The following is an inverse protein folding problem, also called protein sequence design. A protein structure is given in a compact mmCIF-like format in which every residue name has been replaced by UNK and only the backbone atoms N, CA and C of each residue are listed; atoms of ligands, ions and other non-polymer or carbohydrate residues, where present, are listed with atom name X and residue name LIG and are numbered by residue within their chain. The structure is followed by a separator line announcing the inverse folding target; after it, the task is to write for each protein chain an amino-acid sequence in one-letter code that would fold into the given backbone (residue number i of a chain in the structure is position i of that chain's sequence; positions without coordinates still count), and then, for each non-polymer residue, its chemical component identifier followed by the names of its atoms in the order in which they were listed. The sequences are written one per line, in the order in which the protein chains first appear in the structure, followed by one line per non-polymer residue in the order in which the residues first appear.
data_IF_513729874240
#
_entry.id   IF_513729874240
#
_cell.length_a   1.000
_cell.length_b   1.000
_cell.length_c   1.000
_cell.angle_alpha   90.00
_cell.angle_beta   90.00
_cell.angle_gamma   90.00
#
_symmetry.space_group_name_H-M   'P 1'
#
loop_
_entity.id
_entity.type
_entity.pdbx_description
1 polymer ?
#
# COMPACT_ATOMS: atom_id res chain seq x y z
N UNK A 1 13.92 -3.79 -13.99
CA UNK A 1 13.57 -4.89 -13.58
C UNK A 1 13.99 -6.09 -14.66
N UNK A 2 13.55 -6.27 -15.81
CA UNK A 2 14.67 -6.94 -16.54
C UNK A 2 15.91 -7.29 -16.68
N UNK A 3 17.02 -5.83 -16.00
CA UNK A 3 18.04 -5.89 -15.42
C UNK A 3 18.95 -6.68 -14.49
N UNK A 4 17.60 -6.97 -13.26
CA UNK A 4 17.84 -7.61 -12.37
C UNK A 4 17.72 -8.89 -12.21
N UNK A 5 17.35 -9.47 -13.43
CA UNK A 5 16.96 -11.10 -13.96
C UNK A 5 15.47 -11.36 -13.56
N UNK A 6 14.55 -10.03 -13.10
CA UNK A 6 13.07 -10.18 -13.54
C UNK A 6 12.23 -10.08 -14.47
N UNK A 7 12.14 -11.14 -15.07
CA UNK A 7 11.19 -11.11 -16.44
C UNK A 7 10.44 -10.42 -16.67
N UNK A 8 10.09 -9.39 -17.22
CA UNK A 8 9.16 -8.98 -18.07
C UNK A 8 8.14 -9.29 -18.79
N UNK A 9 6.98 -9.41 -19.12
CA UNK A 9 6.15 -10.42 -19.76
C UNK A 9 4.85 -9.30 -20.46
N UNK A 10 4.89 -8.94 -21.51
CA UNK A 10 4.06 -8.68 -21.99
C UNK A 10 2.79 -9.14 -22.71
N UNK A 11 1.43 -8.72 -22.61
CA UNK A 11 0.29 -9.53 -23.14
C UNK A 11 -0.47 -7.92 -23.87
N UNK A 12 -0.69 -8.25 -25.55
CA UNK A 12 -0.96 -7.01 -26.29
C UNK A 12 -2.44 -7.50 -26.04
N UNK A 13 -3.57 -6.99 -25.93
CA UNK A 13 -5.07 -7.42 -26.25
C UNK A 13 -5.87 -6.45 -26.41
N UNK A 14 -5.09 -5.03 -26.46
CA UNK A 14 -6.27 -4.52 -27.25
C UNK A 14 -5.44 -3.33 -28.23
N UNK A 15 -5.22 -2.22 -28.37
CA UNK A 15 -4.89 -0.62 -28.50
C UNK A 15 -4.13 -0.50 -27.43
N UNK A 16 -2.84 -0.27 -27.76
CA UNK A 16 -1.19 0.13 -27.47
C UNK A 16 -0.50 1.20 -28.10
N UNK A 17 -0.94 2.62 -27.99
CA UNK A 17 -0.63 3.51 -28.54
C UNK A 17 0.31 4.48 -28.03
N UNK A 18 1.07 5.57 -28.21
CA UNK A 18 2.00 6.58 -28.08
C UNK A 18 3.15 5.78 -27.00
N UNK A 19 3.26 6.23 -25.42
CA UNK A 19 4.37 5.94 -24.68
C UNK A 19 3.71 4.63 -24.13
N UNK A 20 2.65 3.97 -24.20
CA UNK A 20 2.20 2.77 -23.84
C UNK A 20 3.24 2.01 -24.94
N UNK A 21 3.41 1.99 -26.09
CA UNK A 21 3.84 1.10 -27.50
C UNK A 21 5.26 0.43 -26.68
N UNK A 22 5.95 1.13 -25.17
CA UNK A 22 7.04 0.87 -25.11
C UNK A 22 6.44 -0.26 -23.92
N UNK A 23 5.48 -0.57 -23.43
CA UNK A 23 5.36 -1.43 -22.59
C UNK A 23 5.36 -3.47 -23.57
N UNK A 24 5.11 -3.55 -24.69
CA UNK A 24 5.67 -4.42 -25.22
C UNK A 24 7.18 -4.44 -25.54
N UNK A 25 7.35 -3.69 -26.28
CA UNK A 25 8.51 -2.96 -26.89
C UNK A 25 10.27 -3.53 -26.19
N UNK A 26 9.69 -2.82 -24.68
CA UNK A 26 10.78 -3.49 -23.60
C UNK A 26 10.71 -4.40 -22.81
N UNK A 27 9.59 -5.20 -23.21
CA UNK A 27 9.41 -6.84 -22.41
C UNK A 27 10.34 -7.62 -23.00
N UNK A 28 10.76 -9.02 -22.10
CA UNK A 28 12.00 -9.45 -22.39
C UNK A 28 11.09 -10.96 -23.15
N UNK A 29 9.99 -10.66 -23.11
CA UNK A 29 9.27 -11.29 -24.39
C UNK A 29 7.74 -10.70 -24.31
N UNK A 30 6.81 -11.01 -25.56
CA UNK A 30 5.66 -10.46 -25.73
C UNK A 30 4.82 -10.94 -26.41
N UNK A 31 3.84 -11.04 -26.56
CA UNK A 31 2.29 -11.56 -26.91
C UNK A 31 0.98 -10.54 -27.68
N UNK A 32 0.83 -10.68 -28.76
CA UNK A 32 -0.01 -9.77 -29.26
C UNK A 32 -1.19 -10.75 -29.88
N UNK A 33 -2.45 -10.60 -29.86
CA UNK A 33 -3.75 -11.08 -29.87
C UNK A 33 -3.66 -10.29 -31.90
N UNK A 34 -4.02 -10.92 -32.91
CA UNK A 34 -4.69 -10.85 -34.23
C UNK A 34 -5.78 -10.57 -34.53
N UNK A 35 -6.14 -9.51 -34.90
CA UNK A 35 -7.44 -8.49 -35.81
C UNK A 35 -7.51 -7.67 -34.21
N UNK A 36 -7.14 -7.75 -33.09
CA UNK A 36 -7.38 -6.79 -31.61
C UNK A 36 -6.24 -6.21 -31.29
N UNK A 37 -4.97 -6.82 -31.25
CA UNK A 37 -4.07 -5.67 -30.46
C UNK A 37 -3.40 -4.87 -31.27
N UNK A 38 -3.20 -3.71 -31.26
CA UNK A 38 -2.00 -3.49 -31.91
C UNK A 38 -1.24 -2.20 -31.17
N UNK A 39 -0.21 -1.95 -31.85
CA UNK A 39 1.20 -1.39 -31.42
C UNK A 39 1.27 -0.20 -32.22
N UNK A 40 1.90 1.18 -31.55
CA UNK A 40 2.27 2.25 -32.04
C UNK A 40 2.73 3.04 -31.54
N UNK A 41 3.64 4.15 -32.08
CA UNK A 41 4.26 5.01 -31.39
C UNK A 41 3.11 6.41 -31.25
N UNK A 42 2.77 6.56 -32.86
CA UNK A 42 1.61 7.57 -33.54
C UNK A 42 0.48 6.73 -34.58
N UNK A 43 -0.76 6.81 -33.62
CA UNK A 43 -1.73 5.85 -34.08
C UNK A 43 -2.04 6.83 -35.28
N UNK A 44 -3.50 6.26 -35.81
CA UNK A 44 -3.70 6.23 -37.18
C UNK A 44 -4.41 7.58 -37.31
N UNK A 45 -4.80 8.26 -36.33
CA UNK A 45 -5.06 10.17 -36.03
C UNK A 45 -4.10 10.50 -36.69
N UNK A 46 -3.04 10.52 -35.94
CA UNK A 46 -2.09 10.92 -35.63
C UNK A 46 -0.59 11.10 -37.09
N UNK A 47 -0.71 10.20 -37.83
CA UNK A 47 -0.01 9.59 -39.00
C UNK A 47 -1.05 10.57 -40.16
N UNK A 48 -2.47 10.37 -39.88
CA UNK A 48 -3.02 11.51 -40.95
C UNK A 48 -3.02 12.97 -40.83
N UNK A 49 -2.98 13.23 -39.82
CA UNK A 49 -2.87 14.54 -39.01
C UNK A 49 -1.51 15.17 -39.69
N UNK A 50 -0.29 14.73 -39.98
CA UNK A 50 1.48 14.57 -39.69
C UNK A 50 1.50 14.73 -41.10
N UNK A 51 0.88 13.14 -41.82
CA UNK A 51 1.54 12.80 -43.88
C UNK A 51 0.12 13.44 -44.79
N UNK A 52 -0.69 13.46 -43.84
CA UNK A 52 -2.11 12.94 -44.77
C UNK A 52 -2.54 11.50 -45.37
N UNK A 53 -1.76 10.39 -44.72
CA UNK A 53 -2.35 9.39 -45.12
C UNK A 53 -3.16 8.68 -44.44
N UNK A 54 -4.54 7.77 -45.02
CA UNK A 54 -5.40 7.15 -44.04
C UNK A 54 -4.78 5.76 -44.28
N UNK A 55 -4.48 5.05 -42.86
CA UNK A 55 -3.87 3.61 -42.89
C UNK A 55 -4.78 3.28 -41.67
N UNK A 56 -5.08 1.81 -41.42
CA UNK A 56 -6.28 1.18 -40.38
C UNK A 56 -5.06 1.11 -39.55
N UNK A 57 -5.72 0.58 -38.32
CA UNK A 57 -4.57 0.54 -37.28
C UNK A 57 -3.80 -1.56 -37.09
N UNK A 58 -4.71 -2.06 -37.75
CA UNK A 58 -4.42 -3.53 -38.17
C UNK A 58 -3.11 -3.09 -38.68
N UNK A 59 -3.06 -2.24 -40.15
CA UNK A 59 -2.24 -1.89 -41.18
C UNK A 59 -0.95 -1.17 -40.81
N UNK A 60 -1.67 -0.13 -39.63
CA UNK A 60 0.02 0.34 -38.94
C UNK A 60 0.61 -0.47 -38.07
N UNK A 61 -0.14 -1.45 -36.85
CA UNK A 61 0.79 -1.79 -35.74
C UNK A 61 -0.40 -3.15 -35.40
N UNK A 62 -0.70 -4.18 -36.52
CA UNK A 62 -1.57 -5.21 -35.64
C UNK A 62 -0.91 -6.42 -36.11
N UNK A 63 -0.85 -7.55 -35.49
CA UNK A 63 -0.54 -8.75 -35.10
C UNK A 63 1.14 -8.95 -36.40
N UNK A 64 0.01 -9.28 -37.45
CA UNK A 64 0.94 -9.72 -38.70
C UNK A 64 2.10 -8.90 -38.50
N UNK A 65 1.65 -7.61 -38.51
CA UNK A 65 2.90 -6.50 -38.50
C UNK A 65 4.12 -6.56 -37.80
N UNK A 66 3.96 -7.11 -36.43
CA UNK A 66 4.76 -7.46 -35.59
C UNK A 66 5.57 -7.95 -35.21
N UNK A 67 4.64 -9.51 -34.99
CA UNK A 67 5.13 -10.80 -35.61
C UNK A 67 5.97 -11.15 -36.72
N UNK A 68 5.41 -10.50 -38.08
CA UNK A 68 6.39 -11.31 -39.22
C UNK A 68 7.30 -10.31 -39.85
N UNK A 69 7.43 -9.11 -39.19
CA UNK A 69 7.96 -8.09 -40.29
C UNK A 69 8.62 -7.24 -39.64
N UNK A 70 8.29 -6.51 -37.99
CA UNK A 70 9.05 -5.71 -37.28
C UNK A 70 9.75 -5.75 -35.86
N UNK A 71 9.34 -7.56 -35.70
CA UNK A 71 9.94 -7.99 -34.40
C UNK A 71 9.35 -7.62 -33.17
N UNK A 72 8.53 -6.59 -33.35
CA UNK A 72 8.17 -5.66 -31.59
C UNK A 72 7.43 -6.87 -30.96
N UNK A 73 7.07 -7.83 -31.62
CA UNK A 73 6.17 -8.76 -30.83
C UNK A 73 6.65 -10.28 -31.28
N UNK A 74 6.91 -10.85 -29.65
CA UNK A 74 7.27 -12.55 -30.10
C UNK A 74 6.37 -13.45 -30.22
N UNK A 75 5.05 -13.35 -29.63
CA UNK A 75 4.37 -14.25 -29.99
C UNK A 75 3.20 -14.14 -30.49
N UNK A 76 2.27 -14.61 -31.47
CA UNK A 76 1.14 -14.74 -32.18
C UNK A 76 -0.10 -15.20 -31.64
N UNK A 77 -0.79 -14.36 -30.82
CA UNK A 77 -2.34 -14.84 -30.20
C UNK A 77 -3.52 -15.10 -31.59
N UNK A 78 -3.92 -16.06 -31.12
CA UNK A 78 -5.78 -16.27 -32.00
C UNK A 78 -6.48 -15.49 -31.54
N UNK A 79 -6.17 -15.16 -29.76
CA UNK A 79 -7.94 -14.60 -28.99
C UNK A 79 -7.26 -14.95 -27.75
N UNK A 80 -7.86 -13.95 -26.59
CA UNK A 80 -7.35 -13.91 -25.70
C UNK A 80 -6.79 -14.91 -24.88
N UNK A 81 -7.97 -15.87 -25.01
CA UNK A 81 -7.34 -17.35 -24.29
C UNK A 81 -6.17 -18.27 -24.72
N UNK A 82 -6.00 -17.96 -26.12
CA UNK A 82 -4.59 -18.38 -26.29
C UNK A 82 -3.59 -17.42 -25.97
N UNK A 83 -3.60 -16.42 -26.37
CA UNK A 83 -2.84 -15.24 -25.27
C UNK A 83 -2.08 -15.89 -23.92
N UNK A 84 -3.15 -15.75 -23.01
CA UNK A 84 -2.79 -16.64 -21.81
C UNK A 84 -2.41 -17.98 -21.53
N UNK A 85 -2.50 -18.53 -22.38
CA UNK A 85 -2.03 -19.93 -22.37
C UNK A 85 -0.21 -19.64 -23.01
N UNK A 86 -0.11 -18.90 -23.74
CA UNK A 86 1.28 -18.64 -24.38
C UNK A 86 1.76 -17.96 -22.72
N UNK A 87 1.34 -16.61 -22.26
CA UNK A 87 1.78 -16.32 -21.25
C UNK A 87 1.79 -17.39 -20.16
N UNK A 88 1.14 -18.19 -19.91
CA UNK A 88 1.69 -19.31 -18.73
C UNK A 88 2.69 -20.20 -19.26
N UNK A 89 2.98 -20.70 -20.55
CA UNK A 89 4.19 -21.40 -21.14
C UNK A 89 5.55 -20.69 -20.96
N UNK A 90 5.33 -19.43 -21.59
CA UNK A 90 6.73 -18.57 -20.80
C UNK A 90 7.07 -18.35 -19.82
N UNK A 91 5.85 -18.42 -18.55
CA UNK A 91 6.33 -18.47 -17.25
C UNK A 91 6.52 -19.90 -16.57
N UNK A 92 6.54 -20.91 -17.51
CA UNK A 92 6.70 -22.30 -17.43
C UNK A 92 8.05 -22.55 -17.48
N UNK A 93 8.95 -21.56 -18.68
CA UNK A 93 10.22 -21.58 -18.87
C UNK A 93 11.28 -20.75 -18.25
N UNK A 94 10.58 -20.14 -16.95
CA UNK A 94 11.32 -18.79 -16.44
C UNK A 94 12.93 -19.64 -15.63
N UNK A 95 12.65 -20.63 -15.12
CA UNK A 95 13.30 -21.37 -14.67
C UNK A 95 13.80 -20.84 -13.12
N UNK A 96 12.91 -20.35 -12.79
CA UNK A 96 13.19 -19.14 -11.25
C UNK A 96 12.48 -20.21 -9.82
N UNK A 97 13.98 -20.22 -9.32
CA UNK A 97 13.30 -20.81 -7.63
C UNK A 97 13.36 -19.80 -6.69
N UNK A 98 12.37 -20.00 -6.09
CA UNK A 98 12.08 -19.28 -4.69
C UNK A 98 13.32 -19.89 -3.66
N UNK A 99 13.96 -18.82 -3.01
CA UNK A 99 15.08 -19.38 -2.07
C UNK A 99 14.73 -18.60 -0.68
N UNK A 100 14.02 -19.68 0.02
CA UNK A 100 13.19 -19.42 1.13
C UNK A 100 14.67 -19.16 2.25
N UNK A 101 15.12 -17.90 2.82
CA UNK A 101 16.11 -18.52 4.00
C UNK A 101 15.18 -18.39 5.32
N UNK A 102 14.12 -17.78 5.58
CA UNK A 102 13.35 -18.41 6.78
C UNK A 102 13.11 -20.04 7.52
N UNK A 103 13.43 -20.41 8.79
CA UNK A 103 12.86 -21.98 8.88
C UNK A 103 10.88 -21.52 9.19
N UNK A 104 10.85 -22.30 7.59
CA UNK A 104 9.12 -22.27 7.75
C UNK A 104 8.57 -23.53 8.36
N UNK A 105 7.81 -23.32 9.47
CA UNK A 105 7.19 -24.38 9.90
C UNK A 105 5.97 -25.15 9.19
N UNK A 106 4.83 -25.98 9.97
CA UNK A 106 3.65 -26.49 9.20
C UNK A 106 2.69 -25.02 10.03
N UNK A 107 2.02 -24.61 8.93
CA UNK A 107 0.80 -23.66 9.56
C UNK A 107 -0.34 -24.57 10.23
N UNK A 108 -0.36 -23.52 11.48
CA UNK A 108 -1.60 -24.56 12.51
C UNK A 108 -2.63 -22.77 12.55
N UNK A 109 -3.55 -24.09 12.56
CA UNK A 109 -4.91 -22.46 12.66
C UNK A 109 -4.64 -21.66 14.33
N UNK A 110 -5.48 -20.72 14.17
CA UNK A 110 -5.66 -19.53 15.86
C UNK A 110 -6.60 -20.30 16.12
N UNK A 111 -6.47 -20.21 18.03
CA UNK A 111 -7.77 -20.97 18.67
C UNK A 111 -9.19 -20.45 18.66
N UNK A 112 -8.81 -19.04 17.88
CA UNK A 112 -10.10 -17.89 18.09
C UNK A 112 -10.29 -17.63 17.03
N UNK A 113 -11.83 -17.61 16.54
CA UNK A 113 -12.63 -16.82 15.26
C UNK A 113 -11.93 -15.79 14.47
N UNK A 114 -11.63 -15.65 14.02
CA UNK A 114 -11.15 -14.18 13.14
C UNK A 114 -12.90 -13.37 13.39
N UNK A 115 -14.20 -13.89 13.24
CA UNK A 115 -15.33 -13.45 13.17
C UNK A 115 -15.57 -12.30 13.78
N UNK A 116 -14.70 -12.40 15.38
CA UNK A 116 -14.94 -11.39 16.38
C UNK A 116 -14.47 -10.13 16.34
N UNK A 117 -13.47 -9.94 15.02
CA UNK A 117 -12.84 -8.61 15.34
C UNK A 117 -13.83 -7.35 15.32
N UNK A 118 -15.08 -8.10 14.52
CA UNK A 118 -15.69 -6.45 14.81
C UNK A 118 -16.27 -6.43 16.32
N UNK A 119 -16.77 -7.04 17.19
CA UNK A 119 -16.85 -7.28 18.24
C UNK A 119 -15.61 -6.36 19.33
N UNK A 120 -15.15 -6.96 18.80
CA UNK A 120 -13.04 -6.59 19.56
C UNK A 120 -12.59 -5.15 19.25
N UNK A 121 -12.74 -4.72 18.20
CA UNK A 121 -11.74 -3.22 17.66
C UNK A 121 -13.12 -1.60 17.56
N UNK A 122 -14.36 -2.98 16.57
CA UNK A 122 -15.71 -1.78 16.35
C UNK A 122 -15.15 -0.79 15.32
N UNK A 123 -16.33 0.15 15.41
CA UNK A 123 -16.48 1.65 14.52
C UNK A 123 -15.51 2.45 15.36
N UNK A 124 -15.85 2.81 16.75
CA UNK A 124 -15.48 4.02 17.58
C UNK A 124 -14.38 4.08 17.79
N UNK A 125 -12.79 4.79 17.18
CA UNK A 125 -11.70 4.94 17.17
C UNK A 125 -11.34 5.37 18.38
N UNK A 126 -12.37 5.69 19.20
CA UNK A 126 -12.21 6.74 20.58
C UNK A 126 -11.86 4.94 21.80
N UNK A 127 -12.51 4.01 21.44
CA UNK A 127 -12.91 3.04 22.78
C UNK A 127 -11.72 2.09 22.45
N UNK A 128 -10.85 1.84 23.87
CA UNK A 128 -9.76 1.33 24.04
C UNK A 128 -9.82 -0.43 23.96
N UNK A 129 -9.13 -0.99 23.32
CA UNK A 129 -9.22 -2.75 23.48
C UNK A 129 -8.39 -3.23 23.32
N UNK A 130 -8.38 -4.88 24.03
CA UNK A 130 -6.81 -4.95 24.20
C UNK A 130 -6.42 -5.85 22.90
N UNK A 131 -5.12 -5.42 21.87
CA UNK A 131 -5.00 -5.57 20.56
C UNK A 131 -4.73 -7.16 20.48
N UNK A 132 -3.80 -7.57 21.68
CA UNK A 132 -3.79 -8.85 22.25
C UNK A 132 -5.01 -9.70 21.65
N UNK A 133 -5.96 -9.93 22.04
CA UNK A 133 -7.16 -10.39 21.32
C UNK A 133 -7.43 -10.39 19.72
N UNK A 134 -7.05 -9.32 18.98
CA UNK A 134 -6.66 -9.32 17.92
C UNK A 134 -5.14 -10.45 17.18
N UNK A 135 -4.14 -10.27 18.17
CA UNK A 135 -3.04 -10.83 18.36
C UNK A 135 -3.46 -12.42 17.60
N UNK A 136 -4.27 -12.76 18.90
CA UNK A 136 -4.61 -14.17 19.32
C UNK A 136 -5.39 -15.30 17.83
N UNK A 137 -6.11 -13.68 17.03
CA UNK A 137 -6.59 -14.41 16.11
C UNK A 137 -5.78 -14.37 14.53
N UNK A 138 -4.77 -13.34 14.62
CA UNK A 138 -3.88 -13.87 13.87
C UNK A 138 -3.42 -14.77 13.55
N UNK A 139 -1.97 -15.40 14.59
CA UNK A 139 -0.77 -15.57 14.78
C UNK A 139 -1.28 -17.69 14.99
N UNK A 140 -0.61 -18.01 14.59
CA UNK A 140 -0.50 -19.46 14.56
C UNK A 140 -0.73 -20.49 16.04
N UNK A 141 -1.92 -21.02 16.34
CA UNK A 141 -2.27 -21.64 17.50
C UNK A 141 -2.30 -20.81 18.64
N UNK A 142 -2.77 -19.38 18.12
CA UNK A 142 -2.77 -17.97 18.97
C UNK A 142 -1.67 -17.79 20.20
N UNK A 143 -0.84 -18.61 19.50
CA UNK A 143 1.03 -18.89 20.45
C UNK A 143 1.79 -17.30 20.17
N UNK A 144 1.86 -16.68 21.24
CA UNK A 144 2.60 -15.50 20.97
C UNK A 144 3.53 -15.20 22.13
N UNK A 145 4.64 -15.03 21.82
CA UNK A 145 5.58 -14.41 23.10
C UNK A 145 6.03 -12.99 23.60
N UNK A 146 5.51 -12.34 24.07
CA UNK A 146 5.27 -11.07 24.32
C UNK A 146 6.75 -10.82 24.98
N UNK A 147 7.78 -9.55 24.23
CA UNK A 147 8.44 -9.11 24.59
C UNK A 147 8.48 -7.95 25.59
N UNK A 148 9.04 -7.64 26.26
CA UNK A 148 8.86 -6.79 27.52
C UNK A 148 7.38 -6.16 27.83
N UNK A 149 6.51 -7.32 27.81
CA UNK A 149 5.22 -7.22 28.46
C UNK A 149 4.55 -6.33 29.63
N UNK A 150 5.64 -6.45 30.87
CA UNK A 150 5.36 -5.28 31.89
C UNK A 150 5.98 -3.86 31.75
N UNK A 151 6.44 -3.48 30.52
CA UNK A 151 7.18 -2.40 30.21
C UNK A 151 6.49 -1.27 29.10
N UNK A 152 5.99 -0.27 29.04
CA UNK A 152 5.50 0.61 28.24
C UNK A 152 4.32 -0.07 27.30
N UNK A 153 3.16 -0.34 28.28
CA UNK A 153 2.20 -1.10 27.54
C UNK A 153 0.87 -0.56 26.96
N UNK A 154 1.41 0.45 26.70
CA UNK A 154 0.26 0.96 25.71
C UNK A 154 0.81 0.39 24.02
N UNK A 155 1.88 -0.19 24.03
CA UNK A 155 1.99 -0.80 22.70
C UNK A 155 2.60 -2.26 23.07
N UNK A 156 1.76 -3.18 22.48
CA UNK A 156 1.75 -4.46 22.25
C UNK A 156 3.07 -5.04 21.86
N UNK A 157 4.93 -4.88 22.10
CA UNK A 157 5.81 -4.37 21.28
C UNK A 157 6.08 -2.61 20.75
N UNK A 158 6.44 -2.32 21.23
CA UNK A 158 7.01 -0.50 20.89
C UNK A 158 6.91 0.73 21.47
N UNK A 159 6.68 1.53 21.21
CA UNK A 159 6.82 3.03 21.69
C UNK A 159 5.60 3.29 22.21
N UNK A 160 5.51 4.60 23.27
CA UNK A 160 4.14 5.02 24.14
C UNK A 160 3.71 6.31 23.34
N UNK A 161 2.79 6.16 23.76
CA UNK A 161 1.98 8.05 23.12
C UNK A 161 1.63 8.30 24.59
N UNK A 162 1.75 9.49 24.91
CA UNK A 162 0.76 10.23 25.86
C UNK A 162 1.60 11.28 26.59
N UNK A 163 0.84 12.20 27.72
CA UNK A 163 1.63 12.72 28.53
C UNK A 163 2.98 12.43 29.05
N UNK A 164 2.72 11.12 30.11
CA UNK A 164 3.71 10.13 30.40
C UNK A 164 4.71 10.04 29.88
N UNK A 165 4.82 9.69 28.63
CA UNK A 165 5.24 9.55 27.70
C UNK A 165 6.01 10.88 26.94
N UNK A 166 5.55 12.16 26.62
CA UNK A 166 6.13 13.57 26.41
C UNK A 166 6.86 13.83 27.43
N UNK A 167 6.75 13.65 28.63
CA UNK A 167 7.52 13.71 29.99
C UNK A 167 8.82 13.17 30.20
N UNK A 168 8.88 12.00 29.49
CA UNK A 168 9.78 10.89 29.41
C UNK A 168 10.80 10.50 28.29
N UNK A 169 10.39 12.03 27.27
CA UNK A 169 10.90 11.95 26.15
C UNK A 169 11.34 11.22 25.06
N UNK A 170 9.54 10.74 24.58
CA UNK A 170 9.28 10.29 23.08
C UNK A 170 9.87 10.80 22.02
N UNK A 171 10.03 11.58 22.18
CA UNK A 171 10.54 12.26 20.89
C UNK A 171 11.72 11.91 20.48
N UNK A 172 12.46 11.46 21.60
CA UNK A 172 14.41 10.40 21.53
C UNK A 172 13.67 9.53 21.12
N UNK A 173 12.90 8.57 21.66
CA UNK A 173 12.57 7.52 21.93
C UNK A 173 11.89 6.93 20.52
N UNK A 174 10.78 7.61 20.20
CA UNK A 174 10.43 7.67 18.55
C UNK A 174 11.59 8.06 17.50
N UNK A 175 12.56 9.07 17.83
CA UNK A 175 13.44 9.31 16.60
C UNK A 175 14.43 8.16 16.54
N UNK A 176 14.24 7.11 17.99
CA UNK A 176 15.25 5.26 17.73
C UNK A 176 14.32 4.98 17.32
N UNK A 177 13.03 4.85 17.32
CA UNK A 177 12.03 3.81 16.59
C UNK A 177 12.02 4.02 15.14
N UNK A 178 11.49 5.27 14.96
CA UNK A 178 11.61 5.68 12.89
C UNK A 178 13.13 5.75 12.28
N UNK A 179 14.72 5.35 13.61
CA UNK A 179 15.86 4.91 12.40
C UNK A 179 15.51 3.59 12.57
N UNK A 180 15.23 2.55 13.32
CA UNK A 180 14.96 1.43 13.63
C UNK A 180 13.81 1.24 12.40
N UNK A 181 12.76 1.28 11.79
CA UNK A 181 11.78 0.93 10.93
C UNK A 181 12.42 1.88 9.60
N UNK A 182 12.89 2.62 9.85
CA UNK A 182 13.73 3.27 8.09
C UNK A 182 14.71 2.65 7.90
N UNK A 183 15.77 1.73 8.35
CA UNK A 183 16.87 1.00 8.39
C UNK A 183 16.83 -0.37 8.01
N UNK A 184 15.68 -0.95 8.91
CA UNK A 184 15.23 -2.33 8.60
C UNK A 184 15.27 -2.81 7.33
N UNK A 185 15.67 -3.78 6.49
CA UNK A 185 15.72 -4.59 5.28
C UNK A 185 15.09 -5.70 5.66
N UNK A 186 14.57 -6.44 6.58
CA UNK A 186 13.79 -7.84 6.54
C UNK A 186 12.21 -7.07 6.23
N UNK A 187 11.08 -7.95 5.37
CA UNK A 187 10.16 -7.31 4.91
C UNK A 187 8.99 -6.89 5.71
N UNK A 188 8.49 -5.64 6.20
CA UNK A 188 8.12 -4.99 6.35
C UNK A 188 6.56 -4.98 6.10
N UNK A 189 5.67 -5.24 6.83
CA UNK A 189 4.20 -5.73 6.71
C UNK A 189 3.09 -4.43 7.35
N UNK A 190 2.03 -3.74 7.08
CA UNK A 190 1.74 -2.65 7.93
C UNK A 190 -0.06 -3.38 7.77
N UNK A 191 -0.50 -2.83 8.28
CA UNK A 191 -2.32 -3.13 8.35
C UNK A 191 -2.71 -1.67 9.80
N UNK A 192 -3.15 -0.77 9.16
CA UNK A 192 -4.16 0.22 10.19
C UNK A 192 -5.44 -0.63 10.02
N UNK A 193 -5.64 -0.66 11.31
CA UNK A 193 -6.47 -1.56 12.02
C UNK A 193 -7.61 -0.46 13.34
N UNK A 194 -6.85 0.78 13.24
CA UNK A 194 -8.11 1.76 13.85
C UNK A 194 -7.45 3.50 13.22
N UNK A 195 -6.89 3.98 13.85
CA UNK A 195 -5.86 5.72 13.66
C UNK A 195 -4.70 5.05 13.51
N UNK A 196 -4.63 5.72 12.37
CA UNK A 196 -3.09 6.22 12.22
C UNK A 196 -2.70 7.45 11.56
N UNK A 197 -2.48 8.35 12.84
CA UNK A 197 -1.89 9.68 12.83
C UNK A 197 -0.82 10.15 13.69
N UNK A 198 -0.49 11.08 12.44
CA UNK A 198 0.76 12.37 12.90
C UNK A 198 2.51 11.06 13.38
N UNK A 199 2.84 11.30 14.39
CA UNK A 199 4.23 11.04 14.12
C UNK A 199 3.81 9.28 14.42
N UNK A 200 2.67 8.67 14.89
CA UNK A 200 2.54 7.45 15.44
C UNK A 200 2.53 6.51 13.77
N UNK A 201 2.14 7.38 12.95
CA UNK A 201 2.29 6.98 11.95
C UNK A 201 3.70 6.38 11.30
N UNK A 202 4.59 7.24 11.72
CA UNK A 202 5.90 6.90 10.86
C UNK A 202 6.98 5.92 11.99
N UNK A 203 6.14 6.38 13.52
CA UNK A 203 7.16 5.25 14.24
C UNK A 203 6.31 3.16 13.72
N UNK A 204 5.24 3.62 13.16
CA UNK A 204 4.38 2.29 13.12
C UNK A 204 4.58 2.15 11.46
N UNK A 205 5.46 2.34 11.14
CA UNK A 205 6.00 1.72 9.52
C UNK A 205 4.92 2.22 8.45
N UNK A 206 4.57 3.16 8.31
CA UNK A 206 3.67 4.25 7.47
C UNK A 206 3.98 3.90 5.90
N UNK A 207 3.06 4.35 5.11
CA UNK A 207 3.36 4.60 3.63
C UNK A 207 5.08 5.49 3.45
N UNK A 208 5.52 5.76 4.19
CA UNK A 208 6.83 6.42 3.52
C UNK A 208 7.94 5.37 3.87
N UNK A 209 7.42 4.40 5.00
CA UNK A 209 9.08 3.30 5.24
C UNK A 209 9.17 2.52 4.24
N UNK A 210 8.42 2.15 3.28
CA UNK A 210 8.41 1.34 2.09
C UNK A 210 8.10 -0.41 2.89
N UNK A 211 6.77 -0.46 3.61
CA UNK A 211 6.54 -1.46 3.78
C UNK A 211 6.16 -2.44 2.65
N UNK A 212 6.59 -3.68 2.33
CA UNK A 212 6.02 -4.49 1.00
C UNK A 212 4.88 -4.23 0.86
N UNK A 213 3.88 -4.28 1.76
CA UNK A 213 2.40 -4.28 1.72
C UNK A 213 1.98 -3.11 2.57
N UNK A 214 0.96 -2.55 2.55
CA UNK A 214 0.00 -1.51 3.55
C UNK A 214 -1.15 -1.72 3.24
N UNK A 215 -2.14 -2.26 4.49
CA UNK A 215 -3.46 -2.21 4.23
C UNK A 215 -4.38 -1.53 5.03
N UNK A 216 -5.44 -1.65 4.67
CA UNK A 216 -5.94 -0.97 5.90
C UNK A 216 -7.88 -1.80 5.70
N UNK A 217 -7.86 -1.25 7.33
CA UNK A 217 -9.47 -1.96 7.58
C UNK A 217 -10.30 -1.20 7.11
N UNK A 218 -11.82 -1.61 7.54
CA UNK A 218 -12.87 -0.71 7.19
C UNK A 218 -12.96 0.54 7.99
N UNK A 219 -13.05 0.06 9.15
CA UNK A 219 -12.89 1.41 10.57
C UNK A 219 -12.01 2.12 10.01
N UNK A 220 -10.74 1.95 9.79
CA UNK A 220 -9.58 2.94 10.29
C UNK A 220 -9.79 3.90 9.62
N UNK A 221 -9.01 4.91 10.24
CA UNK A 221 -8.77 6.71 9.59
C UNK A 221 -7.93 6.99 9.92
N UNK A 222 -6.82 7.55 8.69
CA UNK A 222 -5.46 8.26 8.52
C UNK A 222 -5.73 9.86 8.31
N UNK A 223 -5.04 10.59 9.07
CA UNK A 223 -4.58 11.89 9.00
C UNK A 223 -3.44 11.94 9.62
N UNK A 224 -3.05 13.90 9.42
CA UNK A 224 -1.94 14.37 10.54
C UNK A 224 -2.43 14.37 11.48
N UNK A 225 -3.30 14.49 12.24
CA UNK A 225 -4.01 14.33 13.80
C UNK A 225 -5.42 13.73 13.46
N UNK A 226 -6.12 13.69 14.84
CA UNK A 226 -7.37 13.41 14.74
C UNK A 226 -8.13 14.64 14.80
N UNK A 227 -9.47 14.67 13.98
CA UNK A 227 -10.37 15.74 13.46
C UNK A 227 -10.50 17.00 14.87
N UNK A 228 -11.18 16.27 15.60
CA UNK A 228 -11.46 17.19 16.73
C UNK A 228 -9.96 17.81 17.26
N UNK A 229 -9.03 16.96 16.87
CA UNK A 229 -7.46 17.79 18.06
C UNK A 229 -7.28 18.66 16.42
N UNK A 230 -7.80 18.47 15.46
CA UNK A 230 -7.38 19.44 14.63
C UNK A 230 -8.23 20.69 14.82
N UNK A 231 -9.77 20.31 14.55
CA UNK A 231 -10.81 21.81 14.87
C UNK A 231 -10.04 22.36 16.32
N UNK A 232 -10.03 21.81 17.05
CA UNK A 232 -10.21 22.41 18.82
C UNK A 232 -8.37 23.28 17.99
N UNK A 233 -7.31 22.61 18.13
CA UNK A 233 -5.75 23.76 17.85
C UNK A 233 -6.40 24.73 16.97
N UNK A 234 -7.21 24.81 15.51
CA UNK A 234 -7.16 25.55 14.70
C UNK A 234 -7.87 26.85 15.03
N UNK A 235 -9.33 26.38 16.10
CA UNK A 235 -10.32 27.36 16.56
C UNK A 235 -9.45 27.94 17.81
N UNK A 236 -8.94 27.51 18.60
CA UNK A 236 -7.80 27.91 19.67
C UNK A 236 -6.60 29.21 18.91
N UNK A 237 -6.01 29.13 17.95
CA UNK A 237 -5.48 30.18 16.93
C UNK A 237 -6.07 31.15 16.77
N UNK A 238 -7.16 31.20 16.07
CA UNK A 238 -8.33 31.89 15.24
C UNK A 238 -9.15 32.51 16.78
N UNK A 239 -9.38 32.05 18.07
CA UNK A 239 -9.41 32.92 19.10
C UNK A 239 -8.51 33.69 19.06
N UNK A 240 -7.20 33.31 19.58
CA UNK A 240 -6.19 34.17 20.09
C UNK A 240 -5.74 35.52 19.15
N UNK A 241 -6.10 34.82 17.75
CA UNK A 241 -5.96 36.58 16.50
C UNK A 241 -7.05 37.00 16.95
N UNK A 242 -8.17 36.83 16.99
CA UNK A 242 -9.20 37.86 17.04
C UNK A 242 -9.15 38.81 18.44
N UNK A 243 -8.59 37.58 19.88
CA UNK A 243 -8.44 38.75 21.10
C UNK A 243 -7.12 39.86 20.65
N UNK A 244 -6.22 39.81 19.70
CA UNK A 244 -5.37 40.12 19.46
C UNK A 244 -5.74 41.68 18.51
N UNK A 245 -6.93 41.64 17.89
CA UNK A 245 -7.62 42.83 16.92
C UNK A 245 -8.25 43.25 17.79
N UNK A 246 -8.80 42.80 19.17
CA UNK A 246 -9.91 43.42 20.30
C UNK A 246 -11.06 42.88 19.34
N UNK A 247 -11.59 42.02 19.40
CA UNK A 247 -12.35 41.37 18.50
C UNK A 247 -13.03 40.06 18.90
N UNK A 248 -13.96 39.47 19.36
CA UNK A 248 -14.76 38.75 20.06
C UNK A 248 -14.49 37.81 18.85
N UNK A 249 -14.67 36.48 18.86
CA UNK A 249 -15.22 35.34 17.75
C UNK A 249 -16.41 34.73 18.60
N UNK A 250 -17.67 35.04 17.69
CA UNK A 250 -18.87 34.35 18.54
C UNK A 250 -18.82 32.69 18.78
N UNK A 251 -19.50 32.29 19.51
CA UNK A 251 -19.35 30.85 19.65
C UNK A 251 -20.09 30.16 18.48
N UNK A 252 -21.29 30.54 17.62
CA UNK A 252 -21.84 30.30 16.84
C UNK A 252 -21.23 30.05 15.23
N UNK A 253 -20.16 30.94 15.28
CA UNK A 253 -19.07 30.92 14.16
C UNK A 253 -18.12 29.72 14.91
N UNK A 254 -17.98 29.74 16.22
CA UNK A 254 -16.82 28.86 16.67
C UNK A 254 -16.89 26.95 16.19
N UNK A 255 -18.44 27.00 16.21
CA UNK A 255 -18.80 25.57 16.39
C UNK A 255 -18.67 25.56 14.81
N UNK A 256 -19.38 26.21 14.06
CA UNK A 256 -19.40 26.16 12.60
C UNK A 256 -17.91 25.54 11.98
N UNK A 257 -16.82 26.61 12.55
CA UNK A 257 -15.29 26.48 12.10
C UNK A 257 -15.09 24.67 12.19
N UNK A 258 -15.32 24.86 13.42
CA UNK A 258 -14.57 23.18 14.21
C UNK A 258 -15.16 22.03 13.55
N UNK A 259 -16.85 22.41 13.19
CA UNK A 259 -17.51 21.28 12.30
C UNK A 259 -17.18 21.19 10.90
N UNK A 260 -16.65 22.05 10.61
CA UNK A 260 -16.27 21.85 9.22
C UNK A 260 -15.22 21.53 8.60
N UNK A 261 -14.19 21.88 9.86
CA UNK A 261 -12.69 20.85 10.29
C UNK A 261 -13.04 19.30 10.46
N UNK A 262 -13.69 19.21 11.09
CA UNK A 262 -14.43 17.69 11.45
C UNK A 262 -14.61 17.30 10.27
N UNK A 263 -15.53 17.68 9.36
CA UNK A 263 -15.82 16.70 8.49
C UNK A 263 -14.89 17.05 7.18
N UNK A 264 -14.16 17.69 7.22
CA UNK A 264 -13.05 17.88 6.26
C UNK A 264 -12.28 16.22 6.63
N UNK A 265 -11.72 16.32 7.92
CA UNK A 265 -10.72 15.53 8.44
C UNK A 265 -11.49 13.69 8.21
N UNK A 266 -13.06 13.43 8.57
CA UNK A 266 -13.61 12.46 8.24
C UNK A 266 -13.13 12.27 6.79
N UNK A 267 -13.96 12.95 5.86
CA UNK A 267 -13.58 12.85 4.26
C UNK A 267 -12.69 12.35 4.03
N UNK A 268 -11.49 13.40 4.37
CA UNK A 268 -10.38 12.94 3.25
C UNK A 268 -9.39 11.57 4.06
N UNK A 269 -9.70 10.94 5.52
CA UNK A 269 -9.14 10.09 6.44
C UNK A 269 -9.86 8.96 6.18
N UNK A 270 -11.18 8.73 5.85
CA UNK A 270 -11.97 7.82 5.10
C UNK A 270 -11.05 6.82 4.70
N UNK A 271 -10.97 5.05 4.37
CA UNK A 271 -10.23 4.59 3.64
C UNK A 271 -10.53 4.37 2.59
N UNK A 272 -11.25 4.89 1.67
CA UNK A 272 -12.00 4.88 0.59
C UNK A 272 -11.08 6.40 0.05
N UNK A 273 -10.87 7.16 0.97
CA UNK A 273 -10.04 8.32 0.15
C UNK A 273 -8.92 8.23 0.15
N UNK A 274 -8.22 7.51 1.09
CA UNK A 274 -6.75 6.80 1.05
C UNK A 274 -6.93 6.01 0.00
N UNK A 275 -7.41 4.86 -0.45
CA UNK A 275 -7.14 3.62 -0.84
C UNK A 275 -7.10 4.52 -2.66
N UNK A 276 -8.43 5.46 -2.50
CA UNK A 276 -8.25 5.90 -4.22
C UNK A 276 -7.15 6.42 -4.56
N UNK A 277 -6.07 7.17 -3.47
CA UNK A 277 -4.75 7.88 -3.86
C UNK A 277 -3.75 6.72 -3.74
N UNK A 278 -3.45 5.76 -3.90
CA UNK A 278 -2.44 4.71 -3.00
C UNK A 278 -1.62 4.66 -2.26
N UNK A 279 -2.32 5.48 -0.92
CA UNK A 279 -1.37 5.49 0.20
C UNK A 279 -1.74 3.82 1.35
N UNK A 280 -2.56 3.24 0.42
CA UNK A 280 -2.67 1.85 0.78
C UNK A 280 -2.85 1.04 0.04
N UNK A 281 -2.80 -0.27 -0.29
CA UNK A 281 -2.10 -1.70 -1.37
C UNK A 281 -3.76 -2.05 -1.10
N UNK A 282 -4.64 -1.44 -0.83
CA UNK A 282 -6.34 -1.94 -0.68
C UNK A 282 -6.83 -1.94 0.99
N UNK A 283 -8.16 -1.72 0.99
CA UNK A 283 -8.93 -1.95 1.91
C UNK A 283 -9.21 -3.44 1.86
N UNK A 284 -9.72 -4.35 3.08
CA UNK A 284 -9.32 -5.35 3.45
C UNK A 284 -10.71 -5.71 4.01
N UNK A 285 -10.79 -6.74 4.06
CA UNK A 285 -12.05 -7.40 5.31
C UNK A 285 -11.12 -7.80 6.48
N UNK A 286 -11.43 -7.34 7.56
CA UNK A 286 -10.71 -7.73 8.99
C UNK A 286 -10.48 -9.11 8.94
N UNK A 287 -11.38 -10.06 8.94
CA UNK A 287 -11.08 -11.37 8.82
C UNK A 287 -10.32 -11.74 7.86
N UNK A 288 -9.96 -11.28 6.65
CA UNK A 288 -9.30 -12.03 5.62
C UNK A 288 -7.70 -10.90 6.27
N UNK A 289 -7.35 -10.71 6.71
CA UNK A 289 -5.99 -10.12 7.68
C UNK A 289 -5.16 -11.33 7.43
N UNK A 290 -5.47 -12.11 8.04
CA UNK A 290 -4.42 -13.44 8.18
C UNK A 290 -3.65 -14.30 6.92
N UNK A 291 -5.41 -14.04 5.97
CA UNK A 291 -4.54 -15.11 4.54
C UNK A 291 -4.06 -13.93 3.83
N UNK A 292 -4.60 -12.39 3.95
CA UNK A 292 -3.34 -11.49 3.51
C UNK A 292 -2.23 -11.41 3.47
N UNK A 293 -1.90 -11.27 5.18
CA UNK A 293 -0.26 -11.20 5.42
C UNK A 293 -0.31 -12.59 5.25
N UNK A 294 -0.62 -13.78 5.22
CA UNK A 294 0.39 -15.16 4.98
C UNK A 294 0.79 -15.14 3.45
N UNK A 295 0.12 -14.74 2.73
CA UNK A 295 -0.25 -14.38 0.81
C UNK A 295 1.40 -13.00 0.55
N UNK A 296 1.22 -12.34 1.51
CA UNK A 296 1.79 -10.96 1.19
C UNK A 296 3.74 -11.62 1.63
N UNK A 297 3.33 -12.53 2.62
CA UNK A 297 5.28 -12.90 3.20
C UNK A 297 5.46 -13.69 2.43
N UNK A 298 4.67 -15.01 1.76
CA UNK A 298 4.84 -15.88 0.72
C UNK A 298 5.12 -15.70 -0.06
N UNK A 299 4.91 -13.96 -1.00
CA UNK A 299 5.12 -13.56 -2.26
C UNK A 299 6.44 -12.73 -1.86
N UNK A 300 6.86 -12.02 -0.69
CA UNK A 300 7.91 -11.19 -0.18
C UNK A 300 9.30 -12.11 0.03
N UNK A 301 9.07 -13.27 -0.39
CA UNK A 301 10.41 -14.12 0.19
C UNK A 301 10.30 -14.75 -1.41
N UNK A 302 10.43 -13.91 -2.20
CA UNK A 302 10.91 -14.61 -3.81
C UNK A 302 12.19 -13.35 -3.90
N UNK A 303 12.13 -12.67 -3.04
CA UNK A 303 13.52 -11.92 -2.63
C UNK A 303 14.34 -12.14 -1.46
N UNK A 304 15.52 -12.22 -1.88
CA UNK A 304 16.12 -12.60 -0.49
C UNK A 304 16.44 -11.61 0.41
N UNK A 305 16.27 -11.98 1.81
CA UNK A 305 16.18 -10.77 2.72
C UNK A 305 17.41 -10.06 3.01
N UNK A 306 18.05 -9.34 2.37
CA UNK A 306 19.16 -8.12 3.00
C UNK A 306 19.87 -8.04 4.92
N UNK A 307 20.80 -7.33 5.22
CA UNK A 307 21.34 -7.46 6.25
C UNK A 307 21.08 -5.96 6.35
N UNK A 308 20.87 -5.62 7.76
CA UNK A 308 20.25 -4.63 8.13
C UNK A 308 21.65 -3.81 8.50
N UNK A 309 21.76 -2.31 7.92
CA UNK A 309 22.72 -1.16 8.43
C UNK A 309 21.70 -0.16 9.18
N UNK A 310 21.48 -0.14 10.03
CA UNK A 310 21.11 1.11 10.58
C UNK A 310 22.36 2.21 10.81
N UNK A 311 21.28 3.31 10.68
CA UNK A 311 21.87 5.02 11.09
C UNK A 311 22.12 5.14 12.60
N UNK A 312 22.92 6.36 12.67
CA UNK A 312 23.16 7.21 14.15
C UNK A 312 21.60 7.26 14.64
N UNK A 313 21.63 6.10 15.99
CA UNK A 313 21.05 6.43 16.93
C UNK A 313 21.37 7.64 17.83
N UNK A 314 20.22 8.36 18.02
CA UNK A 314 20.38 9.21 19.15
C UNK A 314 20.49 8.71 20.46
N UNK A 315 21.17 8.62 21.34
CA UNK A 315 21.39 7.84 22.46
C UNK A 315 20.69 8.74 23.50
#
# INVERSE_FOLDING_TARGET
MSAKGIPQIAVVLGSCTAGGAYVPAMADESIIVKNQGTVFLGGPPLVKAATGEVVLAEDLGGADLHCRRSGVTDHYAQNDEHALAIARNIVSTLNIKKSVSLDVTDPMEPLYSSDDFGGIVGGNLRKTFDVRQVIARLVDGSKFQEFKKLYGTTLVTGFMVGSDAEANGIAKNGAKLVTAVSCAQVPKFTVIIGGSFGAGNYGMCGRAYSPRMLYMWPNSRISVMGGEQAAGVLAQVKMDNFERIGKVWETSESDKFKDAIIKKYEHEGHPYFSSARLWDDGIINPKDTRKVLGLSLSAALNSPIEADQFGIFRM
#
